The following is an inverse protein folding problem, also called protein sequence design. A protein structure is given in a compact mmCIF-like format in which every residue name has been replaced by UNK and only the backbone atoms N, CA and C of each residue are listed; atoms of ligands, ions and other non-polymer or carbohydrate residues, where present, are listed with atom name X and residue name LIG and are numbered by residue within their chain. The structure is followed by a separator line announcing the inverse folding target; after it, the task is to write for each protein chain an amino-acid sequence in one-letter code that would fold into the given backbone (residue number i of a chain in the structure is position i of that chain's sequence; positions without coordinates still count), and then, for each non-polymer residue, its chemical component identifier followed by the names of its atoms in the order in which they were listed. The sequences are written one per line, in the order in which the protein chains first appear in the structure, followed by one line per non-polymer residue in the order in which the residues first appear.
data_IF_819890211662
#
_entry.id   IF_819890211662
#
_cell.length_a   1.000
_cell.length_b   1.000
_cell.length_c   1.000
_cell.angle_alpha   90.00
_cell.angle_beta   90.00
_cell.angle_gamma   90.00
#
_symmetry.space_group_name_H-M   'P 1'
#
loop_
_entity.id
_entity.type
_entity.pdbx_description
1 polymer ?
#
# COMPACT_ATOMS: atom_id res chain seq x y z
N UNK A 1 -25.65 4.34 -16.93
CA UNK A 1 -24.72 2.98 -16.29
C UNK A 1 -23.03 3.96 -17.05
N UNK A 2 -22.08 3.77 -15.85
CA UNK A 2 -21.09 3.94 -15.58
C UNK A 2 -20.08 3.48 -16.72
N UNK A 3 -18.66 3.63 -17.74
CA UNK A 3 -17.94 2.90 -18.03
C UNK A 3 -17.10 1.90 -17.28
N UNK A 4 -16.59 0.84 -17.40
CA UNK A 4 -15.61 0.37 -16.99
C UNK A 4 -14.30 1.35 -16.56
N UNK A 5 -13.57 1.50 -17.24
CA UNK A 5 -12.56 3.01 -17.87
C UNK A 5 -13.06 4.11 -16.69
N UNK A 6 -13.93 4.33 -16.51
CA UNK A 6 -14.67 5.78 -15.63
C UNK A 6 -14.78 5.46 -14.25
N UNK A 7 -15.32 4.05 -14.04
CA UNK A 7 -15.18 3.19 -12.36
C UNK A 7 -13.84 3.66 -12.28
N UNK A 8 -12.33 2.55 -12.88
CA UNK A 8 -11.30 3.05 -12.60
C UNK A 8 -10.55 4.27 -12.21
N UNK A 9 -11.11 4.89 -13.28
CA UNK A 9 -10.68 6.58 -12.84
C UNK A 9 -10.75 6.89 -11.62
N UNK A 10 -11.97 7.07 -11.30
CA UNK A 10 -12.49 7.09 -10.04
C UNK A 10 -11.61 6.55 -8.62
N UNK A 11 -12.14 5.13 -8.76
CA UNK A 11 -11.01 5.03 -7.75
C UNK A 11 -9.45 5.10 -7.67
N UNK A 12 -9.02 5.22 -9.12
CA UNK A 12 -7.67 5.55 -8.93
C UNK A 12 -7.13 7.02 -8.52
N UNK A 13 -7.90 7.77 -8.46
CA UNK A 13 -8.07 9.22 -7.91
C UNK A 13 -8.35 8.67 -6.25
N UNK A 14 -9.05 7.93 -5.86
CA UNK A 14 -9.37 7.75 -4.06
C UNK A 14 -7.80 7.12 -3.92
N UNK A 15 -7.17 6.36 -4.47
CA UNK A 15 -5.91 5.48 -4.17
C UNK A 15 -5.12 6.57 -4.23
N UNK A 16 -4.82 7.72 -5.22
CA UNK A 16 -3.96 8.57 -5.53
C UNK A 16 -4.28 9.37 -3.85
N UNK A 17 -5.56 9.76 -3.47
CA UNK A 17 -5.34 11.05 -2.27
C UNK A 17 -5.19 10.06 -1.16
N UNK A 18 -5.38 8.69 -1.10
CA UNK A 18 -4.84 7.83 0.22
C UNK A 18 -3.09 7.80 0.17
N UNK A 19 -2.77 7.44 -1.01
CA UNK A 19 -1.05 7.65 -1.58
C UNK A 19 -0.62 8.85 -0.52
N UNK A 20 -1.32 10.01 -0.96
CA UNK A 20 -0.56 11.32 -0.60
C UNK A 20 -0.77 11.24 1.05
N UNK A 21 -1.79 10.70 1.32
CA UNK A 21 -2.01 10.84 2.99
C UNK A 21 -0.93 9.60 4.08
N UNK A 22 -1.08 8.75 3.18
CA UNK A 22 -0.26 7.82 3.64
C UNK A 22 1.36 8.06 3.74
N UNK A 23 1.64 9.34 2.48
CA UNK A 23 2.78 9.95 3.02
C UNK A 23 3.22 10.71 3.74
N UNK A 24 2.44 11.45 3.65
CA UNK A 24 2.42 12.41 4.84
C UNK A 24 2.76 11.88 5.94
N UNK A 25 1.92 10.50 6.50
CA UNK A 25 2.02 9.89 7.82
C UNK A 25 3.72 9.55 7.59
N UNK A 26 4.11 8.80 7.02
CA UNK A 26 5.71 8.62 6.54
C UNK A 26 6.54 9.70 7.03
N UNK A 27 6.32 11.03 6.37
CA UNK A 27 7.18 11.79 6.73
C UNK A 27 7.75 12.27 8.10
N UNK A 28 5.75 12.15 8.42
CA UNK A 28 5.96 12.48 10.33
C UNK A 28 6.47 11.23 10.90
N UNK A 29 7.17 10.35 10.82
CA UNK A 29 8.08 8.97 10.78
C UNK A 29 9.29 8.70 10.93
N UNK A 30 9.67 9.90 9.40
CA UNK A 30 11.37 9.15 9.45
C UNK A 30 12.16 9.43 10.33
N UNK A 31 12.23 9.92 11.69
CA UNK A 31 13.17 9.28 12.90
C UNK A 31 12.77 8.57 13.35
N UNK A 32 12.07 7.79 13.33
CA UNK A 32 11.76 6.25 13.42
C UNK A 32 12.83 5.31 13.29
N UNK A 33 14.32 5.13 14.25
CA UNK A 33 15.03 4.79 13.89
C UNK A 33 15.01 2.85 13.02
N UNK A 34 16.06 2.05 12.41
CA UNK A 34 15.37 1.21 11.36
C UNK A 34 16.37 -0.03 12.66
N UNK A 35 14.91 -0.20 12.90
CA UNK A 35 14.86 -1.31 14.03
C UNK A 35 13.73 -2.67 13.45
N UNK A 36 13.69 -3.79 14.31
CA UNK A 36 12.41 -4.39 13.93
C UNK A 36 11.78 -4.47 15.94
N UNK A 37 10.28 -4.28 15.49
CA UNK A 37 9.23 -4.46 16.95
C UNK A 37 8.83 -6.13 17.13
N UNK A 38 9.45 -6.12 18.32
CA UNK A 38 8.71 -7.60 18.84
C UNK A 38 7.63 -7.38 19.96
N UNK A 39 6.58 -8.15 19.89
CA UNK A 39 5.72 -7.98 21.12
C UNK A 39 5.57 -9.47 21.59
N UNK A 40 5.34 -9.65 22.31
CA UNK A 40 5.37 -10.70 23.15
C UNK A 40 4.04 -10.85 24.84
N UNK A 41 3.19 -11.18 24.61
CA UNK A 41 2.44 -11.68 25.75
C UNK A 41 2.60 -12.31 26.74
N UNK A 42 2.40 -11.63 28.46
CA UNK A 42 2.76 -11.80 29.58
C UNK A 42 1.23 -11.85 30.17
N UNK A 43 1.15 -12.83 30.79
CA UNK A 43 -0.12 -12.70 31.41
C UNK A 43 -1.60 -11.80 30.75
N UNK A 44 -2.05 -10.64 31.49
CA UNK A 44 -2.69 -9.81 30.95
C UNK A 44 -2.31 -8.68 30.11
N UNK A 45 -0.81 -8.71 29.72
CA UNK A 45 -0.09 -7.53 29.47
C UNK A 45 0.68 -8.08 28.21
N UNK A 46 1.41 -7.11 27.37
CA UNK A 46 2.47 -7.24 26.26
C UNK A 46 3.76 -6.30 26.56
N UNK A 47 4.39 -6.96 26.37
CA UNK A 47 5.84 -6.58 26.69
C UNK A 47 6.24 -6.42 25.25
N UNK A 48 7.06 -5.65 25.25
CA UNK A 48 8.00 -4.85 23.91
C UNK A 48 9.13 -4.57 23.95
N UNK A 49 9.97 -5.75 22.90
CA UNK A 49 11.16 -5.40 22.35
C UNK A 49 11.75 -4.38 21.13
N UNK A 50 12.54 -4.14 21.02
CA UNK A 50 13.54 -3.92 20.10
C UNK A 50 14.58 -4.36 19.80
N UNK A 51 14.74 -4.31 18.22
CA UNK A 51 16.14 -5.06 17.78
C UNK A 51 16.46 -3.94 16.52
N UNK A 52 18.00 -3.38 17.06
CA UNK A 52 18.22 -2.80 15.55
C UNK A 52 19.24 -3.48 14.89
N UNK A 53 19.62 -3.49 13.74
CA UNK A 53 20.82 -4.01 13.07
C UNK A 53 22.13 -4.07 13.78
N UNK A 54 22.36 -3.55 14.56
CA UNK A 54 23.76 -3.45 15.40
C UNK A 54 23.63 -4.07 16.49
N UNK A 55 22.08 -4.30 17.10
CA UNK A 55 22.00 -5.42 18.55
C UNK A 55 22.22 -6.91 17.88
N UNK A 56 23.09 -7.47 19.36
CA UNK A 56 23.15 -9.03 18.96
C UNK A 56 21.56 -9.70 19.57
N UNK A 57 20.79 -8.78 20.51
CA UNK A 57 19.69 -9.00 20.92
C UNK A 57 18.94 -8.11 21.59
N UNK A 58 17.65 -8.60 21.35
CA UNK A 58 16.16 -7.24 21.13
C UNK A 58 16.57 -7.07 22.92
N UNK A 59 16.22 -5.61 23.00
CA UNK A 59 16.29 -4.72 23.79
C UNK A 59 14.56 -4.53 24.42
N UNK A 60 14.25 -4.68 25.79
CA UNK A 60 13.52 -5.26 26.41
C UNK A 60 12.96 -3.09 26.60
N UNK A 61 11.54 -3.25 26.10
CA UNK A 61 10.88 -1.50 26.29
C UNK A 61 10.77 -1.42 27.89
N UNK A 62 10.97 -0.33 28.79
CA UNK A 62 10.51 -0.04 29.72
C UNK A 62 9.41 0.82 29.31
N UNK A 63 8.44 1.06 30.19
CA UNK A 63 7.08 1.53 30.00
C UNK A 63 7.06 3.67 29.48
N UNK A 64 8.57 3.78 29.88
CA UNK A 64 8.62 5.12 29.46
C UNK A 64 8.86 5.20 28.13
N UNK A 65 9.26 3.97 27.54
CA UNK A 65 9.97 3.87 26.11
C UNK A 65 8.68 3.63 24.97
N UNK A 66 7.32 3.69 25.56
CA UNK A 66 6.67 2.67 25.07
C UNK A 66 6.01 3.60 23.59
N UNK A 67 6.07 4.83 23.70
CA UNK A 67 6.19 5.74 22.70
C UNK A 67 6.95 5.23 21.19
N UNK A 68 8.41 4.86 21.63
CA UNK A 68 9.28 3.85 20.55
C UNK A 68 8.72 2.71 20.11
N UNK A 69 7.75 1.58 20.51
CA UNK A 69 7.06 0.55 20.26
C UNK A 69 5.82 1.31 19.06
N UNK A 70 4.83 2.27 19.42
CA UNK A 70 4.00 2.66 18.99
C UNK A 70 4.40 3.34 17.83
N UNK A 71 5.67 4.36 17.37
CA UNK A 71 5.55 5.15 16.18
C UNK A 71 6.51 3.78 15.87
N UNK A 72 7.40 2.47 15.96
CA UNK A 72 7.66 1.39 14.67
C UNK A 72 6.65 0.82 14.73
N UNK A 73 5.83 0.68 15.15
CA UNK A 73 4.33 0.23 14.81
C UNK A 73 3.15 0.91 13.93
N UNK A 74 3.25 2.04 14.23
CA UNK A 74 2.78 2.64 13.28
C UNK A 74 3.90 2.56 12.04
N UNK A 75 4.82 2.78 11.77
CA UNK A 75 5.76 2.72 10.88
C UNK A 75 5.85 1.59 10.05
N UNK A 76 5.64 0.73 10.66
CA UNK A 76 5.15 -0.63 10.16
C UNK A 76 3.71 -0.92 9.10
N UNK A 77 3.13 -0.32 9.51
CA UNK A 77 1.56 -0.58 9.38
C UNK A 77 1.67 0.40 8.28
N UNK A 78 2.02 1.78 8.35
CA UNK A 78 2.25 2.39 6.95
C UNK A 78 3.03 2.27 5.70
N UNK A 79 4.51 1.63 6.40
CA UNK A 79 4.56 0.54 4.99
C UNK A 79 4.01 -0.10 4.67
N UNK A 80 3.25 -1.18 4.72
CA UNK A 80 2.40 -2.68 4.56
C UNK A 80 1.02 -1.49 3.81
N UNK A 81 0.88 -0.33 4.51
CA UNK A 81 -0.54 0.32 3.13
C UNK A 81 0.03 0.59 2.16
N UNK A 82 1.32 1.44 2.52
CA UNK A 82 1.97 2.16 1.08
C UNK A 82 2.23 1.03 0.05
N UNK A 83 2.82 0.14 0.16
CA UNK A 83 2.65 -1.49 -0.44
C UNK A 83 1.56 -1.93 -1.21
N UNK A 84 0.40 -2.28 -0.32
CA UNK A 84 -1.09 -2.08 -0.71
C UNK A 84 -1.37 -0.97 -1.88
N UNK A 85 -1.42 -0.01 -1.15
CA UNK A 85 -1.94 0.78 -2.13
C UNK A 85 -0.90 1.29 -3.54
N UNK A 86 0.10 1.18 -3.54
CA UNK A 86 1.04 1.20 -4.90
C UNK A 86 0.52 -0.24 -5.40
N UNK A 87 0.19 -1.34 -5.22
CA UNK A 87 -0.24 -2.08 -5.68
C UNK A 87 -1.77 -2.08 -6.74
N UNK A 88 -2.63 -1.55 -5.64
CA UNK A 88 -3.85 -1.16 -6.43
C UNK A 88 -3.74 -0.23 -7.31
N UNK A 89 -3.05 0.52 -7.19
CA UNK A 89 -2.73 2.00 -8.17
C UNK A 89 -1.88 1.20 -9.33
N UNK A 90 -0.90 0.33 -9.38
CA UNK A 90 -0.72 -0.47 -10.70
C UNK A 90 -1.65 -0.94 -11.43
N UNK A 91 -2.61 -2.02 -10.73
CA UNK A 91 -4.22 -2.27 -10.99
C UNK A 91 -4.41 -1.73 -11.96
N UNK A 92 -4.79 -0.31 -11.37
CA UNK A 92 -5.67 0.31 -12.12
C UNK A 92 -5.44 1.19 -12.94
N UNK A 93 -4.09 1.56 -12.95
CA UNK A 93 -3.37 2.19 -13.97
C UNK A 93 -3.63 0.66 -15.52
N UNK A 94 -3.01 -0.11 -15.40
CA UNK A 94 -3.29 -1.04 -16.35
C UNK A 94 -4.63 -1.64 -16.53
N UNK A 95 -5.25 -1.45 -15.95
CA UNK A 95 -6.79 -1.68 -16.27
C UNK A 95 -6.92 -0.32 -17.48
N UNK A 96 -6.82 0.68 -16.91
CA UNK A 96 -6.93 1.80 -18.04
C UNK A 96 -6.22 1.79 -19.21
N UNK A 97 -5.36 1.75 -19.15
CA UNK A 97 -4.57 2.17 -20.53
C UNK A 97 -4.50 0.49 -21.31
N UNK A 98 -5.05 -0.67 -20.59
CA UNK A 98 -5.01 -1.72 -21.89
C UNK A 98 -6.69 -2.21 -21.68
N UNK A 99 -7.63 -1.52 -21.55
CA UNK A 99 -9.03 -2.02 -21.23
C UNK A 99 -9.58 -1.11 -23.02
N UNK A 100 -10.52 -2.03 -23.86
CA UNK A 100 -10.63 -1.21 -24.94
C UNK A 100 -12.40 -1.68 -24.53
N UNK A 101 -13.36 -1.16 -24.36
CA UNK A 101 -14.92 -1.42 -24.11
C UNK A 101 -15.28 -2.27 -25.71
N UNK A 102 -14.92 -1.03 -26.42
CA UNK A 102 -15.30 -1.48 -28.20
C UNK A 102 -13.83 -2.27 -28.87
N UNK A 103 -13.32 -3.37 -28.25
CA UNK A 103 -12.32 -4.02 -29.03
C UNK A 103 -12.20 -5.25 -29.68
N UNK A 104 -13.99 -5.99 -29.63
CA UNK A 104 -14.19 -6.45 -30.22
C UNK A 104 -15.11 -5.91 -31.50
N UNK A 105 -15.74 -4.78 -31.70
CA UNK A 105 -15.65 -3.84 -32.36
C UNK A 105 -14.73 -3.72 -33.39
N UNK A 106 -13.58 -2.74 -32.76
CA UNK A 106 -12.43 -2.68 -33.19
C UNK A 106 -11.99 -3.55 -34.34
N UNK A 107 -11.76 -5.06 -33.81
CA UNK A 107 -11.12 -6.22 -34.61
C UNK A 107 -12.02 -6.17 -35.44
N UNK A 108 -13.62 -6.41 -35.70
CA UNK A 108 -14.04 -6.59 -36.90
C UNK A 108 -13.96 -5.57 -37.46
N UNK A 109 -13.85 -3.70 -37.48
CA UNK A 109 -13.48 -2.92 -38.19
C UNK A 109 -12.31 -2.77 -38.89
N UNK A 110 -11.35 -3.71 -38.02
CA UNK A 110 -9.92 -4.01 -38.72
C UNK A 110 -9.42 -4.92 -39.71
N UNK A 111 -10.79 -5.99 -39.68
CA UNK A 111 -10.77 -6.91 -40.96
C UNK A 111 -10.52 -6.34 -42.24
N UNK A 112 -9.98 -6.99 -43.18
CA UNK A 112 -10.14 -6.77 -45.00
C UNK A 112 -11.97 -6.42 -45.27
N UNK A 113 -12.26 -5.57 -45.89
CA UNK A 113 -13.25 -5.83 -46.33
C UNK A 113 -14.07 -7.65 -46.91
N UNK A 114 -13.22 -8.40 -47.77
CA UNK A 114 -13.53 -9.52 -47.96
C UNK A 114 -13.72 -10.62 -46.88
N UNK A 115 -13.34 -10.03 -45.60
CA UNK A 115 -13.51 -10.88 -44.10
C UNK A 115 -14.47 -10.05 -43.59
N UNK A 116 -15.10 -8.80 -43.83
CA UNK A 116 -16.41 -8.69 -43.59
C UNK A 116 -17.61 -9.02 -43.72
N UNK A 117 -18.40 -10.14 -43.00
CA UNK A 117 -19.24 -10.97 -43.39
C UNK A 117 -20.48 -9.56 -43.20
#
# INVERSE_FOLDING_TARGET
MKSLVSIAQEELSKVNKALEKNERNLANLRNVPPSSLRAIKKGMTYQYYLKTSEDKQSRYLKKSERHLAENRAQLDYELNIQRVLKNQQKILKNLISRYNENSVEDTYRCLCEGRKI
#
